data_IF_974833818120
#
_entry.id   IF_974833818120
#
_cell.length_a   1.000
_cell.length_b   1.000
_cell.length_c   1.000
_cell.angle_alpha   90.00
_cell.angle_beta   90.00
_cell.angle_gamma   90.00
#
_symmetry.space_group_name_H-M   'P 1'
#
loop_
_entity.id
_entity.type
_entity.pdbx_description
1 polymer ?
#
# COMPACT_ATOMS: atom_id res chain seq x y z
N UNK A 1 -14.52 -20.27 -17.18
CA UNK A 1 -14.37 -19.31 -15.77
C UNK A 1 -14.30 -17.89 -16.33
N UNK A 2 -15.54 -17.34 -15.42
CA UNK A 2 -16.26 -16.16 -15.77
C UNK A 2 -15.42 -15.29 -15.15
N UNK A 3 -14.70 -14.67 -16.07
CA UNK A 3 -14.00 -13.07 -15.44
C UNK A 3 -14.59 -12.10 -14.58
N UNK A 4 -14.28 -11.81 -13.32
CA UNK A 4 -14.72 -11.67 -12.30
C UNK A 4 -14.96 -9.73 -13.01
N UNK A 5 -15.95 -8.97 -12.97
CA UNK A 5 -15.35 -7.74 -13.22
C UNK A 5 -14.69 -7.06 -12.57
N UNK A 6 -13.69 -6.43 -13.39
CA UNK A 6 -12.13 -5.60 -12.20
C UNK A 6 -13.54 -4.25 -12.05
N UNK A 7 -12.52 -4.26 -10.50
CA UNK A 7 -13.32 -3.15 -10.20
C UNK A 7 -13.59 -1.69 -10.90
N UNK A 8 -14.15 -0.55 -10.37
CA UNK A 8 -14.14 0.35 -11.64
C UNK A 8 -12.80 0.97 -11.47
N UNK A 9 -12.06 0.63 -10.30
CA UNK A 9 -10.81 1.98 -9.55
C UNK A 9 -9.79 0.84 -10.61
N UNK A 10 -9.85 0.01 -11.34
CA UNK A 10 -9.26 -0.71 -12.02
C UNK A 10 -9.00 -1.31 -13.48
N UNK A 11 -9.75 -0.36 -13.66
CA UNK A 11 -10.67 0.08 -15.12
C UNK A 11 -8.97 1.12 -15.94
N UNK A 12 -7.89 0.66 -16.70
CA UNK A 12 -6.85 1.37 -17.20
C UNK A 12 -5.94 1.47 -16.43
N UNK A 13 -6.10 0.53 -15.50
CA UNK A 13 -4.85 0.43 -14.54
C UNK A 13 -3.71 -0.07 -14.82
N UNK A 14 -3.82 -1.18 -15.67
CA UNK A 14 -2.22 -1.56 -16.67
C UNK A 14 -1.87 -0.31 -17.20
N UNK A 15 -3.05 0.26 -18.21
CA UNK A 15 -2.17 1.41 -18.78
C UNK A 15 -1.05 2.08 -17.93
N UNK A 16 -1.90 2.54 -16.81
CA UNK A 16 -1.51 3.92 -15.76
C UNK A 16 -0.36 2.85 -15.17
N UNK A 17 -0.22 1.83 -14.90
CA UNK A 17 1.04 0.94 -14.11
C UNK A 17 1.92 1.24 -15.53
N UNK A 18 1.99 0.90 -17.02
CA UNK A 18 3.41 1.32 -17.83
C UNK A 18 3.79 2.85 -17.74
N UNK A 19 2.61 3.52 -17.48
CA UNK A 19 3.71 5.02 -17.49
C UNK A 19 3.94 5.19 -16.62
N UNK A 20 3.37 4.66 -15.50
CA UNK A 20 3.91 4.96 -13.73
C UNK A 20 5.19 4.20 -13.71
N UNK A 21 5.05 3.02 -14.11
CA UNK A 21 6.23 2.15 -13.06
C UNK A 21 7.97 2.35 -13.63
N UNK A 22 8.91 2.40 -13.03
CA UNK A 22 10.21 2.72 -13.40
C UNK A 22 10.71 4.57 -14.16
N UNK A 23 9.77 5.17 -14.06
CA UNK A 23 10.01 6.92 -14.18
C UNK A 23 10.03 7.26 -13.29
N UNK A 24 11.52 6.94 -12.38
CA UNK A 24 11.23 8.25 -11.24
C UNK A 24 12.97 9.48 -11.44
N UNK A 25 12.60 9.93 -12.67
CA UNK A 25 13.37 11.16 -12.62
C UNK A 25 13.66 12.42 -11.80
N UNK A 26 14.65 12.07 -11.15
CA UNK A 26 14.98 12.94 -10.34
C UNK A 26 15.28 12.63 -8.96
N UNK A 27 14.51 11.23 -8.74
CA UNK A 27 14.12 10.89 -7.47
C UNK A 27 15.32 9.52 -7.29
N UNK A 28 16.37 9.64 -6.25
CA UNK A 28 16.82 8.17 -5.71
C UNK A 28 15.66 7.65 -4.62
N UNK A 29 15.24 6.54 -4.97
CA UNK A 29 14.08 5.56 -4.28
C UNK A 29 14.74 4.36 -3.98
N UNK A 30 14.72 4.11 -2.72
CA UNK A 30 15.30 2.68 -2.26
C UNK A 30 14.25 2.13 -1.46
N UNK A 31 13.50 1.02 -1.69
CA UNK A 31 12.50 0.04 -1.99
C UNK A 31 13.07 -1.29 -1.02
N UNK A 32 13.12 -1.92 0.01
CA UNK A 32 13.20 -2.83 1.05
C UNK A 32 12.14 -3.59 1.13
N UNK A 33 12.07 -4.98 0.78
CA UNK A 33 10.68 -5.81 1.10
C UNK A 33 11.06 -6.83 1.31
N UNK A 34 10.56 -7.22 3.17
CA UNK A 34 10.97 -8.01 3.46
C UNK A 34 9.96 -8.75 4.09
N UNK A 35 9.89 -10.13 3.51
CA UNK A 35 8.15 -10.97 4.06
C UNK A 35 9.28 -11.97 5.57
N UNK A 36 8.47 -11.90 5.91
CA UNK A 36 8.71 -12.40 7.48
C UNK A 36 7.79 -14.66 7.32
N UNK A 37 8.26 -15.51 7.89
CA UNK A 37 7.64 -16.99 7.40
C UNK A 37 6.37 -17.03 8.17
N UNK A 38 5.94 -15.95 8.89
CA UNK A 38 4.97 -15.46 10.13
C UNK A 38 3.33 -14.35 8.65
N UNK A 39 4.01 -14.75 8.20
CA UNK A 39 2.95 -14.16 7.16
C UNK A 39 2.61 -12.18 6.74
N UNK A 40 3.79 -11.84 7.75
CA UNK A 40 4.21 -9.90 7.87
C UNK A 40 4.80 -9.58 6.76
N UNK A 41 4.48 -8.69 5.90
CA UNK A 41 5.33 -8.23 4.45
C UNK A 41 5.54 -6.38 5.69
N UNK A 42 7.07 -6.08 5.50
CA UNK A 42 7.14 -5.01 5.81
C UNK A 42 7.94 -4.57 4.34
N UNK A 43 7.81 -3.28 3.65
CA UNK A 43 7.98 -2.68 2.85
C UNK A 43 8.44 -1.21 3.23
N UNK A 44 9.92 -1.09 3.52
CA UNK A 44 10.50 0.17 3.70
C UNK A 44 11.15 0.92 2.49
N UNK A 45 10.17 2.14 2.44
CA UNK A 45 10.56 2.90 1.27
C UNK A 45 11.42 4.68 1.60
N UNK A 46 11.92 4.41 1.10
CA UNK A 46 13.47 5.98 0.84
C UNK A 46 13.05 6.45 -0.52
N UNK A 47 12.31 7.74 -0.31
CA UNK A 47 12.90 8.81 -1.27
C UNK A 47 13.90 10.22 -1.55
N UNK A 48 14.99 10.22 -2.19
CA UNK A 48 15.60 11.31 -2.30
C UNK A 48 15.03 12.05 -2.79
N UNK A 49 14.88 13.38 -3.05
CA UNK A 49 14.35 14.05 -4.33
C UNK A 49 16.03 15.11 -4.48
N UNK A 50 16.21 15.02 -5.72
CA UNK A 50 17.62 15.65 -5.96
C UNK A 50 17.38 17.00 -6.08
N UNK A 51 15.83 17.85 -6.80
CA UNK A 51 15.39 18.80 -6.81
C UNK A 51 15.41 19.52 -5.92
N UNK A 52 14.96 19.14 -4.30
CA UNK A 52 14.92 19.91 -3.80
C UNK A 52 15.48 19.28 -2.46
N UNK A 53 16.49 18.57 -2.38
CA UNK A 53 16.65 17.92 -1.08
C UNK A 53 16.40 17.01 -0.28
N UNK A 54 15.05 17.23 -0.49
CA UNK A 54 14.01 16.61 0.54
C UNK A 54 13.72 14.84 0.55
N UNK A 55 14.00 14.86 1.85
CA UNK A 55 14.50 12.97 1.72
C UNK A 55 12.78 12.97 2.47
N UNK A 56 12.05 11.56 2.12
CA UNK A 56 11.16 11.13 2.81
C UNK A 56 11.08 9.75 2.58
N UNK A 57 10.64 8.95 3.71
CA UNK A 57 10.29 7.71 4.37
C UNK A 57 9.03 7.59 4.47
N UNK A 58 9.18 6.17 3.85
CA UNK A 58 7.88 5.53 4.25
C UNK A 58 7.82 4.08 4.67
N UNK A 59 6.99 3.31 5.70
CA UNK A 59 7.05 2.10 6.22
C UNK A 59 5.79 1.64 6.04
N UNK A 60 5.28 0.52 5.26
CA UNK A 60 4.08 -0.37 5.09
C UNK A 60 4.78 -1.29 5.77
N UNK A 61 3.84 -1.78 6.47
CA UNK A 61 3.69 -2.83 7.54
C UNK A 61 2.05 -3.85 7.34
N UNK A 62 2.64 -5.12 6.41
CA UNK A 62 1.50 -5.65 5.62
C UNK A 62 1.34 -6.81 6.97
N UNK A 63 0.04 -7.30 7.75
CA UNK A 63 -0.15 -8.70 8.47
C UNK A 63 -1.34 -9.27 7.58
N UNK A 64 -0.99 -10.01 7.15
CA UNK A 64 -2.07 -11.32 6.26
C UNK A 64 -2.42 -12.05 7.35
N UNK A 65 -3.67 -12.07 7.92
CA UNK A 65 -4.47 -13.72 8.80
C UNK A 65 -4.99 -14.23 7.63
N UNK A 66 -4.61 -15.49 7.22
CA UNK A 66 -5.17 -16.25 5.99
C UNK A 66 -6.41 -16.85 6.85
N UNK A 67 -6.08 -17.42 8.31
CA UNK A 67 -7.11 -18.13 8.76
C UNK A 67 -8.70 -17.21 8.20
N UNK A 68 -8.78 -15.78 8.62
CA UNK A 68 -9.68 -15.02 8.62
C UNK A 68 -9.72 -14.35 6.96
N UNK A 69 -9.06 -14.28 6.03
CA UNK A 69 -8.99 -13.25 5.33
C UNK A 69 -8.90 -11.84 5.52
N UNK A 70 -8.70 -11.74 6.39
CA UNK A 70 -8.09 -10.76 7.00
C UNK A 70 -6.84 -10.05 6.46
N UNK A 71 -6.58 -8.84 6.05
CA UNK A 71 -5.52 -8.00 6.23
C UNK A 71 -5.37 -6.50 6.65
N UNK A 72 -4.63 -6.68 7.13
CA UNK A 72 -4.51 -5.37 8.04
C UNK A 72 -3.31 -4.59 7.38
N UNK A 73 -3.26 -3.26 6.73
CA UNK A 73 -1.99 -2.45 6.19
C UNK A 73 -1.72 -1.67 7.10
N UNK A 74 -0.57 -1.32 7.74
CA UNK A 74 -0.26 -0.03 8.72
C UNK A 74 0.68 0.49 7.16
N UNK A 75 0.77 1.86 7.19
CA UNK A 75 1.41 2.56 6.42
C UNK A 75 1.90 4.36 7.51
N UNK A 76 3.24 4.44 7.95
CA UNK A 76 4.01 5.21 8.48
C UNK A 76 4.59 5.81 7.27
N UNK A 77 4.20 7.22 7.09
CA UNK A 77 5.31 8.27 6.70
C UNK A 77 6.12 9.23 7.83
N UNK A 78 7.47 9.79 6.91
CA UNK A 78 7.77 10.67 7.64
C UNK A 78 7.38 11.84 8.34
N UNK A 79 6.36 12.28 7.18
CA UNK A 79 5.56 13.13 7.48
C UNK A 79 4.77 13.26 8.54
N UNK A 80 4.74 12.33 9.62
CA UNK A 80 3.82 11.71 10.70
C UNK A 80 3.00 11.78 10.40
N UNK A 81 2.28 10.71 9.10
CA UNK A 81 0.90 10.83 8.40
C UNK A 81 0.97 9.20 8.90
N UNK A 82 -0.77 8.48 9.27
CA UNK A 82 0.07 7.24 10.03
C UNK A 82 -1.86 6.70 9.32
N UNK A 83 -1.72 5.84 8.15
CA UNK A 83 -2.95 5.41 7.33
C UNK A 83 -3.05 4.04 7.79
N UNK A 84 -4.15 3.22 8.75
CA UNK A 84 -4.56 2.25 8.63
C UNK A 84 -5.45 1.63 7.46
N UNK A 85 -5.18 0.78 7.00
CA UNK A 85 -6.21 0.16 6.03
C UNK A 85 -6.17 -1.44 6.64
N UNK A 86 -7.90 -2.00 7.10
CA UNK A 86 -7.98 -2.96 6.74
C UNK A 86 -9.00 -3.61 6.26
N UNK A 87 -8.64 -4.64 5.24
CA UNK A 87 -9.23 -5.04 4.39
C UNK A 87 -9.92 -6.63 5.14
N UNK A 88 -10.93 -7.23 4.54
CA UNK A 88 -11.58 -8.35 4.79
C UNK A 88 -12.18 -9.24 3.89
N UNK A 89 -11.47 -10.13 3.46
CA UNK A 89 -12.58 -10.85 1.83
C UNK A 89 -13.06 -11.95 1.99
N UNK A 90 -13.96 -12.51 1.35
CA UNK A 90 -15.12 -14.00 1.45
C UNK A 90 -15.37 -14.24 2.92
N UNK A 91 -15.45 -13.34 3.49
CA UNK A 91 -15.89 -13.65 5.34
C UNK A 91 -17.23 -13.91 5.28
N UNK A 92 -18.35 -13.04 4.53
CA UNK A 92 -19.93 -12.78 4.36
C UNK A 92 -19.83 -13.30 3.29
N UNK A 93 -19.58 -12.90 2.09
CA UNK A 93 -20.46 -13.47 0.91
C UNK A 93 -18.96 -13.31 0.20
N UNK A 94 -18.92 -15.16 -0.83
CA UNK A 94 -17.61 -15.08 -1.85
C UNK A 94 -17.48 -13.94 -2.83
N UNK A 95 -17.03 -13.34 -3.07
CA UNK A 95 -16.46 -12.32 -3.85
C UNK A 95 -16.27 -10.78 -3.04
N UNK A 96 -16.94 -10.86 -1.44
CA UNK A 96 -17.09 -9.30 -1.01
C UNK A 96 -15.81 -8.92 -0.25
N UNK A 97 -15.50 -7.88 -0.85
CA UNK A 97 -14.28 -7.43 -0.38
C UNK A 97 -14.95 -6.07 0.36
N UNK A 98 -13.97 -5.94 1.59
CA UNK A 98 -14.50 -4.96 2.77
C UNK A 98 -13.26 -4.44 2.72
N UNK A 99 -13.01 -3.21 2.72
CA UNK A 99 -11.98 -1.99 3.21
C UNK A 99 -12.05 -1.21 3.77
N UNK A 100 -11.77 -0.70 5.05
CA UNK A 100 -11.57 0.47 5.70
C UNK A 100 -10.25 0.74 5.96
N UNK A 101 -10.21 2.11 5.06
CA UNK A 101 -9.70 2.93 5.15
C UNK A 101 -9.53 4.37 6.41
N UNK A 102 -8.39 4.03 7.32
CA UNK A 102 -8.01 5.23 7.69
C UNK A 102 -7.10 6.27 7.51
N UNK A 103 -6.53 7.59 7.99
CA UNK A 103 -5.72 8.17 7.62
C UNK A 103 -6.00 9.47 8.85
N UNK A 104 -4.35 9.52 9.33
CA UNK A 104 -4.46 10.20 10.60
C UNK A 104 -3.00 10.62 10.68
N UNK A 105 -3.69 12.51 10.85
CA UNK A 105 -2.85 13.07 10.70
C UNK A 105 -2.10 13.88 11.62
N UNK A 106 -1.48 14.04 12.67
CA UNK A 106 -1.35 14.69 13.51
C UNK A 106 -1.07 16.24 13.80
N UNK A 107 -0.44 16.55 12.53
CA UNK A 107 -0.08 17.89 12.04
C UNK A 107 -1.64 18.97 11.91
N UNK A 108 -2.24 18.73 11.66
CA UNK A 108 -3.49 19.06 11.55
C UNK A 108 -4.73 19.65 12.40
N UNK A 109 -4.01 20.24 14.02
CA UNK A 109 -4.43 20.53 14.90
C UNK A 109 -4.59 22.08 15.27
#
# INVERSE_FOLDING_TARGET
MAVIPPSYSDLGKSARDLFNKGFNYGFYKLEVKTRTNSGVEFTSNGSSNHENAKVGGSLETKYKVKKHKLTFTEKWTTENVLATEVSVEDQLAKGLKITLDTNFAPQSG
#
